data_IF_193433867490
#
_entry.id   IF_193433867490
#
_cell.length_a   1.000
_cell.length_b   1.000
_cell.length_c   1.000
_cell.angle_alpha   90.00
_cell.angle_beta   90.00
_cell.angle_gamma   90.00
#
_symmetry.space_group_name_H-M   'P 1'
#
loop_
_entity.id
_entity.type
_entity.pdbx_description
1 polymer ?
#
# COMPACT_ATOMS: atom_id res chain seq x y z
N UNK A 1 6.58 -20.70 23.10
CA UNK A 1 6.57 -19.75 24.48
C UNK A 1 8.66 -19.26 23.54
N UNK A 2 8.19 -18.13 22.74
CA UNK A 2 9.67 -17.38 22.70
C UNK A 2 10.20 -16.37 23.80
N UNK A 3 11.57 -16.83 24.21
CA UNK A 3 12.05 -15.67 24.94
C UNK A 3 13.12 -14.80 24.69
N UNK A 4 12.57 -13.65 25.90
CA UNK A 4 13.77 -12.25 25.31
C UNK A 4 14.80 -12.66 24.48
N UNK A 5 15.80 -12.99 24.23
CA UNK A 5 16.74 -12.97 23.39
C UNK A 5 16.23 -13.35 21.51
N UNK A 6 15.66 -13.79 21.33
CA UNK A 6 15.12 -13.70 19.63
C UNK A 6 14.36 -12.33 19.26
N UNK A 7 14.18 -11.52 20.09
CA UNK A 7 13.73 -9.99 19.75
C UNK A 7 14.50 -9.10 19.25
N UNK A 8 16.12 -9.49 19.86
CA UNK A 8 17.24 -8.62 18.89
C UNK A 8 17.59 -8.92 17.97
N UNK A 9 17.13 -10.26 17.16
CA UNK A 9 17.34 -10.55 15.71
C UNK A 9 16.05 -9.74 14.86
N UNK A 10 14.96 -9.93 15.52
CA UNK A 10 14.00 -10.03 14.83
C UNK A 10 13.88 -8.40 14.44
N UNK A 11 13.63 -7.73 15.15
CA UNK A 11 14.30 -6.08 15.83
C UNK A 11 14.65 -5.33 14.67
N UNK A 12 16.16 -6.15 14.52
CA UNK A 12 17.35 -5.82 13.80
C UNK A 12 17.34 -5.85 12.52
N UNK A 13 16.42 -7.13 12.17
CA UNK A 13 15.61 -7.47 10.52
C UNK A 13 15.35 -6.71 10.21
N UNK A 14 14.21 -6.29 10.88
CA UNK A 14 13.26 -5.45 10.18
C UNK A 14 13.40 -4.20 10.06
N UNK A 15 14.25 -3.29 10.87
CA UNK A 15 14.84 -1.93 10.66
C UNK A 15 16.02 -2.05 9.65
N UNK A 16 16.57 -3.21 9.47
CA UNK A 16 17.45 -3.32 8.34
C UNK A 16 16.27 -3.35 6.86
N UNK A 17 15.34 -3.98 6.93
CA UNK A 17 14.23 -4.06 5.89
C UNK A 17 13.68 -2.68 5.50
N UNK A 18 13.11 -2.24 6.34
CA UNK A 18 12.81 -0.72 6.06
C UNK A 18 13.65 -0.21 5.49
N UNK A 19 15.02 0.19 6.26
CA UNK A 19 16.07 0.83 5.74
C UNK A 19 16.81 0.49 3.92
N UNK A 20 16.26 -0.64 3.48
CA UNK A 20 17.22 -1.17 2.74
C UNK A 20 15.85 -0.75 1.50
N UNK A 21 14.20 -1.04 1.79
CA UNK A 21 13.27 -0.78 0.55
C UNK A 21 13.17 1.17 0.81
N UNK A 22 13.19 1.48 1.84
CA UNK A 22 13.51 3.27 1.62
C UNK A 22 14.61 3.68 0.79
N UNK A 23 15.73 2.96 0.86
CA UNK A 23 16.71 3.17 -0.08
C UNK A 23 16.33 2.90 -1.39
N UNK A 24 15.40 1.70 -1.56
CA UNK A 24 15.20 1.16 -3.09
C UNK A 24 13.97 2.12 -3.48
N UNK A 25 13.11 2.77 -2.72
CA UNK A 25 11.98 4.02 -3.27
C UNK A 25 12.58 4.98 -3.88
N UNK A 26 13.73 5.81 -3.13
CA UNK A 26 14.23 6.32 -3.64
C UNK A 26 15.03 6.56 -4.74
N UNK A 27 16.22 4.81 -4.90
CA UNK A 27 16.84 4.45 -6.25
C UNK A 27 15.99 4.80 -7.87
N UNK A 28 14.51 4.20 -6.89
CA UNK A 28 13.59 4.36 -7.97
C UNK A 28 12.56 5.53 -8.27
N UNK A 29 12.95 6.31 -7.88
CA UNK A 29 12.22 7.67 -7.85
C UNK A 29 10.87 7.45 -7.18
N UNK A 30 10.26 6.72 -6.54
CA UNK A 30 8.88 6.51 -6.06
C UNK A 30 8.62 7.05 -4.85
N UNK A 31 9.75 8.72 -4.75
CA UNK A 31 9.30 9.55 -3.85
C UNK A 31 10.05 10.90 -4.19
N UNK A 32 9.92 12.07 -3.56
CA UNK A 32 10.44 13.17 -3.76
C UNK A 32 10.82 13.77 -2.54
N UNK A 33 11.87 14.87 -2.25
CA UNK A 33 11.68 15.21 -1.09
C UNK A 33 11.60 14.36 0.14
N UNK A 34 10.68 14.85 1.51
CA UNK A 34 10.78 13.33 2.27
C UNK A 34 9.38 12.50 2.50
N UNK A 35 8.78 12.85 1.57
CA UNK A 35 7.53 11.75 0.87
C UNK A 35 7.55 10.24 1.19
N UNK A 36 6.69 9.22 0.88
CA UNK A 36 7.16 8.30 1.06
C UNK A 36 7.09 7.63 3.01
N UNK A 37 6.06 6.61 3.00
CA UNK A 37 6.77 5.75 4.41
C UNK A 37 6.34 4.43 4.49
N UNK A 38 7.37 3.73 5.32
CA UNK A 38 7.05 2.51 5.86
C UNK A 38 7.09 2.24 7.12
N UNK A 39 6.47 1.11 7.21
CA UNK A 39 5.95 0.63 8.95
C UNK A 39 6.43 -0.81 8.86
N UNK A 40 6.31 -1.16 9.78
CA UNK A 40 6.49 -3.22 10.15
C UNK A 40 6.12 -3.55 11.39
N UNK A 41 5.23 -4.00 11.55
CA UNK A 41 4.47 -4.80 12.65
C UNK A 41 5.70 -5.68 13.59
N UNK A 42 5.96 -5.24 14.56
CA UNK A 42 6.97 -5.86 15.53
C UNK A 42 6.17 -6.51 16.83
N UNK A 43 5.62 -7.55 17.14
CA UNK A 43 4.76 -8.37 18.07
C UNK A 43 3.33 -6.85 18.27
N UNK A 44 3.78 -6.24 19.14
CA UNK A 44 2.62 -5.02 20.21
C UNK A 44 2.84 -3.98 19.26
N UNK A 45 4.26 -3.45 18.92
CA UNK A 45 5.01 -2.17 18.28
C UNK A 45 4.92 -2.05 16.74
N UNK A 46 4.78 -0.68 16.67
CA UNK A 46 4.99 -0.78 15.03
C UNK A 46 6.49 -0.14 14.80
N UNK A 47 7.31 -0.78 14.38
CA UNK A 47 8.20 0.49 13.47
C UNK A 47 8.53 0.97 12.60
N UNK A 48 8.53 1.93 12.33
CA UNK A 48 8.35 2.77 11.29
C UNK A 48 9.86 4.15 10.99
N UNK A 49 9.48 4.19 9.70
CA UNK A 49 10.60 5.72 9.18
C UNK A 49 10.22 7.12 9.74
N UNK A 50 10.67 7.42 10.11
CA UNK A 50 10.31 8.60 10.96
C UNK A 50 10.03 10.30 9.59
N UNK A 51 9.20 11.51 9.64
CA UNK A 51 8.77 12.04 9.18
C UNK A 51 10.07 13.25 9.01
N UNK A 52 10.10 13.78 7.88
CA UNK A 52 10.69 14.86 7.39
C UNK A 52 12.30 14.29 7.33
N UNK A 53 12.21 13.04 6.78
CA UNK A 53 13.53 12.17 6.49
C UNK A 53 13.50 11.93 4.78
N UNK A 54 14.21 11.80 3.72
CA UNK A 54 14.78 11.86 2.90
C UNK A 54 14.79 10.07 2.85
N UNK A 55 13.67 8.81 1.68
CA UNK A 55 14.11 7.48 2.01
C UNK A 55 15.55 7.19 1.54
N UNK A 56 15.94 7.88 0.54
CA UNK A 56 17.62 7.89 0.43
C UNK A 56 18.51 7.91 1.48
N UNK A 57 18.21 8.55 2.63
CA UNK A 57 19.10 9.23 3.88
C UNK A 57 18.60 8.51 4.82
N UNK A 58 17.81 7.26 4.84
CA UNK A 58 17.44 6.45 5.81
C UNK A 58 18.54 6.05 6.66
N UNK A 59 18.61 5.73 7.63
CA UNK A 59 19.94 5.21 8.35
C UNK A 59 18.84 4.29 9.48
N UNK A 60 19.18 2.49 9.87
CA UNK A 60 18.92 1.87 11.01
C UNK A 60 18.64 3.02 12.59
N UNK A 61 19.39 3.99 12.87
CA UNK A 61 19.29 4.29 14.16
C UNK A 61 17.93 5.50 14.02
N UNK A 62 17.88 5.45 12.93
CA UNK A 62 16.19 6.51 13.05
C UNK A 62 14.84 5.92 12.98
N UNK A 63 14.86 4.40 13.07
CA UNK A 63 13.56 3.97 12.59
C UNK A 63 12.78 4.49 14.32
N UNK A 64 11.73 4.42 14.55
CA UNK A 64 11.12 5.06 15.58
C UNK A 64 10.10 3.59 15.29
N UNK A 65 9.77 3.49 16.79
CA UNK A 65 8.93 2.44 17.48
C UNK A 65 7.32 3.21 18.28
N UNK A 66 6.21 2.92 17.26
CA UNK A 66 5.08 3.27 17.53
C UNK A 66 4.25 2.68 18.24
N UNK A 67 3.24 2.88 19.56
CA UNK A 67 2.32 2.31 19.59
C UNK A 67 1.37 1.57 18.67
N UNK A 68 0.23 0.73 19.14
CA UNK A 68 -0.75 0.44 18.35
C UNK A 68 -1.88 1.60 18.02
N UNK A 69 -1.59 2.86 18.68
CA UNK A 69 -2.07 4.49 17.96
C UNK A 69 -1.46 5.23 17.73
N UNK A 70 -0.22 4.49 17.25
CA UNK A 70 0.75 5.78 16.60
C UNK A 70 1.72 6.61 17.11
N UNK A 71 1.60 6.22 18.54
CA UNK A 71 2.16 7.23 19.62
C UNK A 71 3.47 6.95 19.63
N UNK A 72 4.72 7.81 19.65
CA UNK A 72 5.68 7.38 19.74
C UNK A 72 6.40 7.34 20.92
N UNK A 73 6.98 5.92 20.94
CA UNK A 73 7.52 5.33 22.35
C UNK A 73 9.24 5.22 22.18
N UNK A 74 9.56 5.38 21.26
CA UNK A 74 11.32 5.75 21.38
C UNK A 74 11.81 5.97 19.70
N UNK A 75 13.10 5.96 19.29
CA UNK A 75 13.28 6.75 18.32
C UNK A 75 13.75 7.90 18.47
N UNK A 76 14.36 8.41 17.41
CA UNK A 76 14.65 9.79 16.98
C UNK A 76 13.76 10.32 15.70
N UNK A 77 13.41 11.38 15.77
CA UNK A 77 12.60 12.11 14.94
C UNK A 77 10.81 11.88 15.42
N UNK A 78 9.97 12.15 14.64
CA UNK A 78 8.53 12.40 14.79
C UNK A 78 7.94 11.05 14.01
N UNK A 79 6.53 10.35 14.31
CA UNK A 79 5.60 10.23 13.34
C UNK A 79 5.27 11.06 11.91
N UNK A 80 4.67 10.29 11.16
CA UNK A 80 4.43 11.03 9.79
C UNK A 80 3.06 11.07 9.62
N UNK A 81 2.75 12.00 9.31
CA UNK A 81 1.30 12.85 9.22
C UNK A 81 0.25 12.17 9.01
N UNK A 82 0.67 10.70 7.72
CA UNK A 82 0.11 9.99 7.59
C UNK A 82 -0.35 8.35 8.14
N UNK A 83 0.36 8.38 9.48
CA UNK A 83 0.56 6.82 10.31
C UNK A 83 -1.24 6.65 10.45
N UNK A 84 -2.10 7.15 10.20
CA UNK A 84 -3.19 6.82 10.28
C UNK A 84 -3.72 6.39 8.91
N UNK A 85 -3.22 6.30 7.90
CA UNK A 85 -3.26 5.08 7.14
C UNK A 85 -2.94 3.58 7.43
N UNK A 86 -1.72 3.64 7.76
CA UNK A 86 -1.07 2.29 7.99
C UNK A 86 -1.56 1.63 9.36
N UNK A 87 -2.16 2.69 10.20
CA UNK A 87 -2.93 1.85 11.53
C UNK A 87 -4.13 1.33 11.16
N UNK A 88 -5.24 1.97 9.93
CA UNK A 88 -6.32 1.40 9.55
C UNK A 88 -5.54 0.26 9.14
N UNK A 89 -4.84 0.31 7.86
CA UNK A 89 -4.19 -0.72 7.22
C UNK A 89 -3.81 -2.30 8.47
N UNK A 90 -3.10 -1.69 9.30
CA UNK A 90 -3.05 -3.07 10.57
C UNK A 90 -4.31 -3.59 11.68
N UNK A 91 -5.35 -2.75 11.81
CA UNK A 91 -6.04 -2.94 12.38
C UNK A 91 -7.63 -3.44 11.41
N UNK A 92 -7.61 -2.81 10.09
CA UNK A 92 -8.32 -4.02 9.02
C UNK A 92 -8.14 -5.42 8.48
N UNK A 93 -6.37 -5.79 8.50
CA UNK A 93 -5.75 -6.62 8.40
C UNK A 93 -5.06 -6.94 9.33
N UNK A 94 -5.12 -7.64 10.26
CA UNK A 94 -4.72 -8.39 11.64
C UNK A 94 -3.09 -9.10 10.70
N UNK A 95 -3.31 -9.79 9.37
CA UNK A 95 -2.13 -10.51 8.93
C UNK A 95 -0.98 -9.53 8.28
N UNK A 96 -1.54 -8.18 7.94
CA UNK A 96 -0.39 -7.52 7.42
C UNK A 96 0.58 -6.90 8.39
N UNK A 97 1.87 -7.37 8.23
CA UNK A 97 2.83 -7.31 8.98
C UNK A 97 4.08 -6.31 8.39
N UNK A 98 3.89 -5.74 7.10
CA UNK A 98 4.16 -4.03 6.68
C UNK A 98 3.47 -3.24 5.92
N UNK A 99 3.64 -2.20 5.73
CA UNK A 99 2.65 -1.17 4.75
C UNK A 99 3.86 0.23 4.67
N UNK A 100 3.75 -0.19 3.33
CA UNK A 100 4.57 0.75 2.36
C UNK A 100 3.52 1.90 1.59
N UNK A 101 3.74 3.07 1.64
CA UNK A 101 3.60 4.14 0.88
C UNK A 101 4.31 4.95 0.40
N UNK A 102 3.89 5.21 -0.86
CA UNK A 102 4.95 6.39 -1.92
C UNK A 102 4.05 6.63 -3.06
N UNK A 103 4.94 7.53 -3.88
CA UNK A 103 4.12 8.19 -4.57
C UNK A 103 4.99 8.05 -6.02
N UNK A 104 5.10 6.49 -6.69
CA UNK A 104 5.44 6.44 -8.17
C UNK A 104 4.74 7.12 -9.12
N UNK A 105 5.56 7.61 -10.25
CA UNK A 105 4.96 8.38 -11.14
C UNK A 105 3.77 8.41 -11.57
N UNK A 106 4.05 7.50 -12.71
CA UNK A 106 2.75 6.32 -13.23
C UNK A 106 1.70 6.19 -12.54
N UNK A 107 1.77 5.90 -11.55
CA UNK A 107 0.67 5.17 -10.73
C UNK A 107 -0.36 6.20 -10.38
N UNK A 108 0.81 6.99 -9.92
CA UNK A 108 0.11 8.81 -9.07
C UNK A 108 -1.00 9.26 -9.87
N UNK A 109 -0.17 9.00 -11.32
CA UNK A 109 -1.15 9.70 -12.23
C UNK A 109 -2.11 9.54 -13.01
N UNK A 110 -1.81 8.38 -12.95
CA UNK A 110 -3.45 7.64 -12.80
C UNK A 110 -4.66 7.77 -12.01
N UNK A 111 -3.92 7.53 -10.33
CA UNK A 111 -4.37 8.10 -8.75
C UNK A 111 -5.52 9.36 -9.11
N UNK A 112 -4.74 10.20 -10.02
CA UNK A 112 -5.30 11.91 -10.15
C UNK A 112 -6.20 11.85 -11.46
N UNK A 113 -6.39 11.00 -11.91
CA UNK A 113 -7.86 10.88 -12.54
C UNK A 113 -8.98 10.12 -12.36
N UNK A 114 -8.64 9.26 -11.45
CA UNK A 114 -9.09 8.48 -10.66
C UNK A 114 -9.78 7.20 -11.29
N UNK A 115 -8.43 6.85 -12.59
CA UNK A 115 -8.28 5.80 -13.21
C UNK A 115 -7.66 4.48 -12.91
N UNK A 116 -8.40 3.08 -12.46
CA UNK A 116 -7.93 2.33 -11.93
C UNK A 116 -6.74 0.99 -12.90
N UNK A 117 -6.39 0.46 -12.22
CA UNK A 117 -5.52 -0.40 -13.11
C UNK A 117 -6.34 -1.74 -12.90
N UNK A 118 -6.34 -2.36 -14.57
CA UNK A 118 -6.77 -3.44 -14.49
C UNK A 118 -5.77 -4.66 -15.39
N UNK A 119 -5.04 -5.96 -14.68
CA UNK A 119 -3.91 -5.99 -15.25
C UNK A 119 -3.86 -7.21 -16.31
N UNK A 120 -3.34 -7.08 -17.47
CA UNK A 120 -3.56 -7.69 -18.60
C UNK A 120 -2.34 -8.85 -18.72
N UNK A 121 -0.97 -8.86 -17.49
CA UNK A 121 -0.03 -9.59 -17.64
C UNK A 121 -0.60 -10.37 -16.67
N UNK A 122 0.20 -11.82 -16.68
CA UNK A 122 -0.41 -13.11 -16.28
C UNK A 122 -0.21 -13.35 -14.74
N UNK A 123 1.01 -12.65 -14.47
CA UNK A 123 2.11 -12.38 -13.11
C UNK A 123 1.08 -11.42 -12.52
N UNK A 124 1.31 -10.61 -13.07
CA UNK A 124 0.47 -9.05 -12.15
C UNK A 124 -0.99 -9.60 -11.66
N UNK A 125 -1.66 -10.76 -12.48
CA UNK A 125 -2.67 -10.68 -11.68
C UNK A 125 -2.71 -11.63 -11.04
N UNK A 126 -1.56 -12.62 -11.12
CA UNK A 126 -1.40 -13.37 -10.10
C UNK A 126 -0.74 -13.06 -8.83
N UNK A 127 0.31 -11.45 -8.82
CA UNK A 127 0.39 -10.97 -7.77
C UNK A 127 -0.53 -10.06 -6.97
N UNK A 128 -1.03 -8.97 -8.09
CA UNK A 128 -2.33 -7.74 -7.76
C UNK A 128 -3.48 -8.21 -7.65
N UNK A 129 -3.99 -8.91 -8.21
CA UNK A 129 -5.47 -9.60 -9.08
C UNK A 129 -5.98 -9.02 -9.59
N UNK A 130 -7.17 -8.79 -9.59
CA UNK A 130 -8.22 -8.55 -10.96
C UNK A 130 -7.89 -6.89 -10.95
N UNK A 131 -7.43 -6.02 -10.14
CA UNK A 131 -8.07 -4.84 -9.91
C UNK A 131 -7.27 -4.20 -9.12
N UNK A 132 -6.40 -2.85 -9.49
CA UNK A 132 -5.83 -2.29 -8.57
C UNK A 132 -6.50 -1.01 -8.29
N UNK A 133 -7.52 -1.02 -7.45
CA UNK A 133 -8.96 0.32 -7.38
C UNK A 133 -7.96 1.50 -6.86
N UNK A 134 -8.91 2.61 -7.18
CA UNK A 134 -8.45 4.25 -7.10
C UNK A 134 -9.39 4.57 -5.87
N UNK A 135 -8.54 4.69 -4.53
CA UNK A 135 -9.62 5.36 -3.15
C UNK A 135 -9.70 6.64 -3.38
N UNK A 136 -11.19 7.59 -3.07
CA UNK A 136 -11.73 8.66 -2.95
C UNK A 136 -10.04 9.30 -2.61
N UNK A 137 -10.16 10.91 -2.94
CA UNK A 137 -9.66 11.40 -2.46
C UNK A 137 -10.25 12.12 -0.84
N UNK A 138 -9.07 12.18 0.43
CA UNK A 138 -9.37 12.68 1.19
C UNK A 138 -8.69 13.00 2.07
N UNK A 139 -8.73 13.77 2.76
CA UNK A 139 -7.94 14.97 3.91
C UNK A 139 -7.43 14.56 5.31
N UNK A 140 -6.05 14.33 5.41
CA UNK A 140 -6.18 13.46 6.97
C UNK A 140 -6.93 14.00 7.86
N UNK A 141 -7.53 13.24 8.53
CA UNK A 141 -8.38 13.29 9.42
C UNK A 141 -9.88 12.90 9.53
N UNK A 142 -10.62 13.14 8.18
CA UNK A 142 -11.53 12.58 7.80
C UNK A 142 -12.33 11.82 8.41
N UNK A 143 -13.02 11.12 8.86
CA UNK A 143 -13.71 10.22 9.62
C UNK A 143 -13.75 9.00 8.94
N UNK A 144 -14.45 9.31 7.18
CA UNK A 144 -14.88 8.31 6.47
C UNK A 144 -13.37 7.30 5.61
N UNK A 145 -12.85 8.43 6.62
CA UNK A 145 -10.99 7.65 5.68
C UNK A 145 -11.04 6.08 6.07
N UNK A 146 -11.10 5.84 7.26
CA UNK A 146 -11.24 4.56 7.46
C UNK A 146 -11.91 3.35 7.12
N UNK A 147 -12.97 3.62 6.76
CA UNK A 147 -13.99 2.86 6.02
C UNK A 147 -13.87 2.74 4.91
N UNK A 148 -13.23 3.88 4.39
CA UNK A 148 -13.01 3.64 2.69
C UNK A 148 -11.40 3.02 2.70
N UNK A 149 -10.99 2.71 2.88
CA UNK A 149 -9.60 2.09 3.46
C UNK A 149 -9.87 0.61 3.59
N UNK A 150 -10.71 0.13 4.99
CA UNK A 150 -11.38 -1.36 5.07
C UNK A 150 -11.89 -1.62 3.68
N UNK A 151 -12.71 -0.40 3.17
CA UNK A 151 -13.41 -1.36 1.35
C UNK A 151 -12.11 -1.60 0.71
N UNK A 152 -11.30 -0.96 0.58
CA UNK A 152 -10.07 -1.13 -0.41
C UNK A 152 -9.38 -2.26 -0.23
N UNK A 153 -9.10 -2.04 1.23
CA UNK A 153 -8.23 -4.00 1.45
C UNK A 153 -9.32 -5.11 1.42
N UNK A 154 -10.06 -4.64 1.44
CA UNK A 154 -10.71 -5.89 1.30
C UNK A 154 -11.12 -6.45 -0.35
N UNK A 155 -10.83 -5.05 -0.96
CA UNK A 155 -10.78 -5.56 -2.46
C UNK A 155 -9.44 -5.81 -3.26
N UNK A 156 -8.33 -5.08 -2.25
CA UNK A 156 -7.05 -5.41 -3.13
C UNK A 156 -5.79 -5.27 -2.09
N UNK A 157 -4.92 -5.79 -1.72
CA UNK A 157 -3.88 -5.79 -0.84
C UNK A 157 -2.73 -4.04 -1.64
N UNK A 158 -3.30 -4.00 -2.57
CA UNK A 158 -2.40 -2.25 -2.79
C UNK A 158 -3.56 -1.71 -3.46
N UNK A 159 -3.32 0.09 -3.27
CA UNK A 159 -4.29 0.61 -4.44
C UNK A 159 -3.87 1.94 -3.76
N UNK A 160 -4.59 2.66 -5.45
CA UNK A 160 -4.19 3.65 -5.43
C UNK A 160 -4.90 4.92 -4.61
N UNK A 161 -4.48 5.94 -4.42
CA UNK A 161 -5.35 6.84 -3.86
C UNK A 161 -5.43 8.26 -4.67
N UNK A 162 -6.72 8.50 -4.39
CA UNK A 162 -6.96 10.40 -5.76
C UNK A 162 -6.24 11.28 -4.92
N UNK A 163 -5.27 11.90 -6.05
CA UNK A 163 -4.83 13.15 -5.42
C UNK A 163 -3.13 12.77 -4.03
N UNK A 164 -2.54 11.70 -4.19
CA UNK A 164 -1.85 11.43 -3.26
C UNK A 164 -0.96 10.65 -3.82
N UNK A 165 -1.08 9.00 -3.28
CA UNK A 165 0.00 8.12 -3.92
C UNK A 165 -0.39 6.85 -4.11
N UNK A 166 0.52 5.62 -4.07
CA UNK A 166 -0.10 4.10 -3.63
C UNK A 166 0.17 3.91 -2.09
N UNK A 167 -0.71 2.87 -1.26
CA UNK A 167 -0.64 2.07 -0.76
C UNK A 167 -0.24 0.88 -0.84
N UNK A 168 0.57 -0.07 0.02
CA UNK A 168 0.58 -1.22 -0.26
C UNK A 168 0.75 -2.45 1.04
N UNK A 169 0.20 -2.99 1.53
CA UNK A 169 0.45 -3.73 2.90
C UNK A 169 1.21 -5.46 2.14
N UNK A 170 1.74 -5.98 3.03
CA UNK A 170 2.16 -7.22 2.86
C UNK A 170 2.69 -7.87 4.28
N UNK A 171 2.96 -9.49 3.99
CA UNK A 171 3.36 -10.10 5.11
C UNK A 171 4.41 -9.89 5.52
N UNK A 172 5.80 -8.84 4.86
CA UNK A 172 6.89 -8.72 5.25
C UNK A 172 6.97 -6.84 4.08
N UNK A 173 8.09 -6.76 4.49
CA UNK A 173 8.36 -5.44 4.28
C UNK A 173 8.34 -5.07 2.13
N UNK A 174 9.20 -6.65 2.34
CA UNK A 174 9.88 -6.52 1.11
C UNK A 174 8.13 -6.62 -0.34
N UNK A 175 7.40 -7.96 -0.04
CA UNK A 175 6.05 -7.78 -0.35
C UNK A 175 5.29 -6.43 -0.44
N UNK A 176 5.24 -6.01 0.65
CA UNK A 176 4.20 -4.44 0.72
C UNK A 176 5.02 -3.65 -0.68
N UNK A 177 6.66 -3.61 -0.68
CA UNK A 177 7.27 -2.46 -1.42
C UNK A 177 7.27 -3.53 -3.15
N UNK A 178 7.49 -4.61 -3.61
CA UNK A 178 7.25 -5.13 -4.25
C UNK A 178 5.99 -4.69 -5.12
N UNK A 179 4.68 -4.85 -4.29
CA UNK A 179 3.37 -4.57 -5.15
C UNK A 179 3.66 -2.66 -5.34
N UNK A 180 4.16 -2.56 -4.33
CA UNK A 180 4.27 -0.49 -4.88
C UNK A 180 4.98 -0.62 -6.20
N UNK A 181 5.93 -1.00 -6.51
CA UNK A 181 7.05 -1.61 -7.90
C UNK A 181 6.07 -1.98 -9.03
N UNK A 182 5.12 -3.57 -8.81
CA UNK A 182 4.62 -3.80 -9.81
C UNK A 182 3.51 -2.81 -10.15
N UNK A 183 2.88 -2.08 -9.64
CA UNK A 183 1.94 -1.22 -9.95
C UNK A 183 2.55 -0.16 -10.88
N UNK A 184 3.83 0.77 -10.38
CA UNK A 184 3.95 1.56 -11.43
C UNK A 184 4.41 0.87 -12.83
N UNK A 185 5.41 -0.22 -12.54
CA UNK A 185 5.37 -1.04 -13.58
C UNK A 185 4.41 -1.06 -14.32
N UNK A 186 3.18 -1.20 -13.89
CA UNK A 186 1.95 -1.74 -14.97
C UNK A 186 1.46 -0.19 -15.44
N UNK A 187 1.53 0.84 -14.56
CA UNK A 187 1.48 1.95 -14.91
C UNK A 187 1.88 2.07 -16.07
N UNK A 188 3.17 2.24 -15.95
CA UNK A 188 4.07 2.74 -17.04
C UNK A 188 3.85 1.80 -18.24
N UNK A 189 4.05 0.88 -18.42
CA UNK A 189 3.07 -0.51 -19.69
C UNK A 189 2.17 0.14 -19.91
N UNK A 190 0.82 0.43 -19.63
CA UNK A 190 0.08 0.36 -19.96
C UNK A 190 0.06 2.07 -20.89
N UNK A 191 0.82 2.96 -19.77
CA UNK A 191 0.72 4.39 -20.71
C UNK A 191 1.72 4.10 -21.95
N UNK A 192 2.74 3.67 -22.09
CA UNK A 192 3.40 3.02 -23.40
C UNK A 192 2.76 2.23 -24.32
N UNK A 193 1.92 1.34 -23.99
CA UNK A 193 1.10 0.53 -25.14
C UNK A 193 0.24 1.49 -25.36
N UNK A 194 -0.70 1.93 -24.61
CA UNK A 194 -1.34 3.40 -25.31
C UNK A 194 -1.28 4.32 -26.38
N UNK A 195 0.06 4.74 -26.30
CA UNK A 195 0.80 5.41 -27.20
C UNK A 195 1.34 4.81 -28.70
N UNK A 196 1.08 3.28 -28.52
CA UNK A 196 1.22 2.23 -29.79
C UNK A 196 0.31 1.47 -30.01
N UNK A 197 -0.87 1.85 -29.33
CA UNK A 197 -1.96 0.81 -30.07
C UNK A 197 -2.74 0.54 -28.71
N UNK A 198 -4.42 -0.09 -29.49
CA UNK A 198 -4.84 -0.75 -28.38
C UNK A 198 -4.02 -1.95 -27.27
N UNK A 199 -3.97 -1.67 -26.20
CA UNK A 199 -3.47 -2.85 -25.37
C UNK A 199 -4.41 -4.16 -25.53
N UNK A 200 -3.67 -5.09 -25.32
CA UNK A 200 -4.34 -6.42 -25.33
C UNK A 200 -5.62 -6.71 -24.41
N UNK A 201 -6.25 -7.40 -23.70
CA UNK A 201 -7.12 -7.90 -22.85
C UNK A 201 -7.24 -9.31 -22.49
N UNK A 202 -7.24 -9.76 -21.63
CA UNK A 202 -7.10 -11.35 -21.47
C UNK A 202 -8.86 -11.87 -21.18
N UNK A 203 -9.31 -13.35 -21.65
CA UNK A 203 -10.31 -13.50 -21.88
C UNK A 203 -10.81 -13.69 -19.93
N UNK A 204 -11.85 -13.73 -19.63
CA UNK A 204 -12.50 -13.91 -18.53
C UNK A 204 -12.08 -15.16 -18.01
N UNK A 205 -12.17 -16.24 -19.01
CA UNK A 205 -11.56 -18.28 -18.66
C UNK A 205 -10.30 -17.58 -18.17
N UNK A 206 -9.11 -17.23 -18.94
CA UNK A 206 -8.06 -17.11 -18.57
C UNK A 206 -7.91 -16.08 -16.61
N UNK A 207 -8.50 -15.13 -16.81
CA UNK A 207 -8.25 -14.25 -15.71
C UNK A 207 -8.84 -15.28 -14.14
N UNK A 208 -9.88 -15.74 -14.76
CA UNK A 208 -10.27 -17.10 -13.66
C UNK A 208 -9.17 -17.76 -13.51
N UNK A 209 -8.66 -18.43 -14.44
CA UNK A 209 -7.67 -19.06 -13.81
C UNK A 209 -6.54 -19.11 -13.00
N UNK A 210 -6.04 -17.56 -13.75
CA UNK A 210 -5.25 -17.20 -12.82
C UNK A 210 -4.95 -16.69 -11.23
N UNK A 211 -6.18 -15.90 -11.33
CA UNK A 211 -6.79 -15.55 -9.76
C UNK A 211 -7.55 -17.01 -9.11
N UNK A 212 -7.29 -18.19 -9.41
CA UNK A 212 -7.62 -19.24 -8.83
C UNK A 212 -5.94 -19.68 -8.33
N UNK A 213 -4.97 -19.46 -9.18
CA UNK A 213 -3.71 -19.66 -8.88
C UNK A 213 -3.15 -18.34 -7.58
N UNK A 214 -3.70 -17.04 -7.38
CA UNK A 214 -3.72 -16.31 -6.83
C UNK A 214 -4.48 -16.75 -5.44
N UNK A 215 -5.12 -17.50 -5.21
CA UNK A 215 -6.25 -17.90 -4.21
C UNK A 215 -4.98 -19.35 -3.49
N UNK A 216 -4.37 -20.53 -4.28
CA UNK A 216 -3.92 -21.33 -4.31
C UNK A 216 -2.34 -20.61 -3.71
N UNK A 217 -1.88 -19.48 -4.19
CA UNK A 217 -0.95 -19.07 -3.48
C UNK A 217 -1.02 -18.00 -1.74
N UNK A 218 -2.24 -18.40 -1.65
CA UNK A 218 -2.27 -17.08 -0.27
C UNK A 218 -2.86 -15.97 -0.31
N UNK A 219 -2.78 -15.35 -1.94
CA UNK A 219 -1.96 -14.02 -2.22
C UNK A 219 -3.25 -12.87 -1.72
N UNK A 220 -4.81 -13.65 -1.84
CA UNK A 220 -5.81 -12.94 -1.81
C UNK A 220 -5.92 -11.83 -0.32
N UNK A 221 -6.53 -10.78 -1.33
CA UNK A 221 -6.75 -10.07 0.01
C UNK A 221 -7.84 -10.54 1.16
N UNK A 222 -7.58 -10.18 2.20
CA UNK A 222 -8.72 -10.63 3.65
C UNK A 222 -10.08 -10.44 3.06
N UNK A 223 -10.30 -11.70 3.30
CA UNK A 223 -11.94 -10.95 2.94
C UNK A 223 -13.07 -10.41 3.75
N UNK A 224 -14.07 -9.65 3.05
CA UNK A 224 -14.76 -9.36 3.85
C UNK A 224 -15.59 -9.82 5.17
N UNK A 225 -15.88 -10.76 4.95
CA UNK A 225 -16.04 -11.51 6.69
C UNK A 225 -14.73 -11.39 7.86
N UNK A 226 -13.67 -11.16 7.39
CA UNK A 226 -12.43 -10.72 8.63
C UNK A 226 -12.41 -9.58 8.65
N UNK A 227 -12.90 -8.59 7.78
CA UNK A 227 -12.57 -7.46 8.13
C UNK A 227 -13.73 -6.74 9.66
N UNK A 228 -13.70 -7.00 10.99
CA UNK A 228 -14.04 -7.12 11.81
C UNK A 228 -13.92 -5.45 12.55
N UNK A 229 -14.83 -4.82 12.37
CA UNK A 229 -15.14 -3.38 12.73
C UNK A 229 -15.51 -2.10 12.26
N UNK A 230 -15.39 -2.20 11.00
CA UNK A 230 -16.00 -0.76 10.14
C UNK A 230 -16.91 -1.41 8.91
N UNK A 231 -17.82 -0.21 8.34
CA UNK A 231 -18.60 -0.17 7.78
C UNK A 231 -18.00 -0.11 6.41
N UNK A 232 -18.63 -1.08 5.56
CA UNK A 232 -17.89 -1.23 4.28
C UNK A 232 -18.87 -0.22 2.96
N UNK A 233 -18.00 0.18 2.03
CA UNK A 233 -18.93 0.76 0.93
C UNK A 233 -18.09 0.17 -0.20
N UNK A 234 -19.41 0.00 -0.91
CA UNK A 234 -19.39 -0.90 -2.32
C UNK A 234 -18.87 -0.57 -3.32
N UNK A 235 -18.25 -1.25 -3.75
CA UNK A 235 -17.27 -0.94 -5.40
C UNK A 235 -18.07 0.21 -5.99
N UNK A 236 -19.20 -0.09 -6.26
CA UNK A 236 -19.85 1.22 -7.19
C UNK A 236 -19.98 2.25 -7.00
N UNK A 237 -20.36 2.48 -5.34
CA UNK A 237 -20.47 3.89 -4.54
C UNK A 237 -18.87 4.07 -4.19
N UNK A 238 -17.90 3.31 -4.17
CA UNK A 238 -16.37 3.70 -4.12
C UNK A 238 -15.56 4.29 -5.54
N UNK A 239 -16.61 3.67 -6.57
CA UNK A 239 -16.09 4.65 -8.00
C UNK A 239 -16.86 5.77 -8.01
N UNK A 240 -18.07 5.89 -7.95
CA UNK A 240 -19.15 7.11 -8.03
C UNK A 240 -17.79 8.40 -6.65
N UNK A 241 -17.92 7.97 -5.58
CA UNK A 241 -16.92 9.04 -4.67
C UNK A 241 -15.90 9.91 -5.42
N UNK A 242 -14.99 8.77 -6.17
CA UNK A 242 -13.60 9.15 -6.81
C UNK A 242 -14.13 10.29 -7.30
N UNK A 243 -15.36 9.91 -9.26
CA UNK A 243 -15.34 10.89 -9.42
C UNK A 243 -16.01 11.99 -9.46
N UNK A 244 -17.01 11.96 -7.98
CA UNK A 244 -17.41 12.81 -7.80
C UNK A 244 -16.52 14.16 -6.59
N UNK A 245 -15.56 13.36 -6.26
CA UNK A 245 -14.40 13.92 -5.59
C UNK A 245 -13.61 14.96 -6.53
N UNK A 246 -13.42 14.26 -7.51
CA UNK A 246 -12.76 14.79 -8.85
C UNK A 246 -12.91 15.88 -9.76
N UNK A 247 -13.82 15.85 -9.40
CA UNK A 247 -14.95 17.32 -10.06
C UNK A 247 -15.31 18.16 -9.13
N UNK A 248 -14.61 17.81 -7.37
CA UNK A 248 -15.11 19.09 -6.74
C UNK A 248 -13.68 19.90 -6.95
N UNK A 249 -12.68 19.53 -7.64
CA UNK A 249 -11.50 20.36 -8.18
C UNK A 249 -11.06 20.89 -9.73
N UNK A 250 -12.15 20.28 -10.22
CA UNK A 250 -11.95 21.02 -11.98
C UNK A 250 -12.80 22.32 -11.85
#
# INVERSE_FOLDING_TARGET
>A
MWSRNNMGDRRSYLIQQIVKYSLKLDEKGFGANHDGNISARLDDVLLATPTAVSKGNMLPEMIITLDKNGKKIEGMGNPFSEIKLHLVAYRVNEKAKAVVHAHPPFATARGLIGLPIVPALPEAIVSLGEMIPVAPFAMPGDAENDSIMASMLALSNAFMIAGNGVIAIGDNVEQAYLRVELIEHLAKIDFYARQMGTPMTLSNEHQHALLAKRSAAGLDPVGQSEIASVEMVSTEKLSQLVLEKLKEYL
#
